data_IF_615136061752
#
_entry.id   IF_615136061752
#
_cell.length_a   1.000
_cell.length_b   1.000
_cell.length_c   1.000
_cell.angle_alpha   90.00
_cell.angle_beta   90.00
_cell.angle_gamma   90.00
#
_symmetry.space_group_name_H-M   'P 1'
#
loop_
_entity.id
_entity.type
_entity.pdbx_description
1 polymer ?
#
# COMPACT_ATOMS: atom_id res chain seq x y z
N UNK A 1 2.56 1.08 5.71
CA UNK A 1 3.00 -0.20 5.52
C UNK A 1 2.86 -1.25 6.34
N UNK A 2 2.16 -1.91 5.47
CA UNK A 2 2.08 -3.73 6.10
C UNK A 2 3.02 -4.63 6.61
N UNK A 3 3.03 -5.09 7.21
CA UNK A 3 4.01 -5.79 7.65
C UNK A 3 3.25 -7.36 8.75
N UNK A 4 3.55 -8.50 8.02
CA UNK A 4 3.40 -9.61 8.45
C UNK A 4 3.99 -11.15 8.89
N UNK A 5 5.32 -10.12 9.66
CA UNK A 5 6.16 -11.22 10.12
C UNK A 5 5.82 -11.36 11.52
N UNK A 6 4.33 -10.47 11.90
CA UNK A 6 3.82 -11.07 13.40
C UNK A 6 3.31 -12.15 14.30
N UNK A 7 3.93 -12.65 15.20
CA UNK A 7 3.77 -13.61 16.00
C UNK A 7 2.22 -13.24 16.89
N UNK A 8 2.25 -12.10 17.38
CA UNK A 8 1.25 -12.11 18.12
C UNK A 8 -0.23 -11.17 17.46
N UNK A 9 -1.52 -11.14 17.93
CA UNK A 9 -2.48 -10.98 17.48
C UNK A 9 -2.34 -9.05 17.56
N UNK A 10 -2.55 -8.47 16.09
CA UNK A 10 -3.42 -9.22 15.42
C UNK A 10 -2.95 -9.91 13.74
N UNK A 11 -1.70 -10.24 14.50
CA UNK A 11 -0.83 -10.87 12.62
C UNK A 11 -0.54 -10.31 11.86
N UNK A 12 -0.39 -9.03 12.02
CA UNK A 12 0.43 -8.11 10.97
C UNK A 12 0.29 -6.93 12.27
N UNK A 13 1.19 -5.89 11.40
CA UNK A 13 1.71 -4.70 12.09
C UNK A 13 1.35 -3.17 10.73
N UNK A 14 0.51 -2.43 11.46
CA UNK A 14 1.04 -1.31 10.31
C UNK A 14 1.65 -0.02 10.47
N UNK A 15 2.76 0.28 9.85
CA UNK A 15 3.40 1.74 10.39
C UNK A 15 3.05 2.74 9.04
N UNK A 16 2.41 3.73 8.87
CA UNK A 16 2.63 4.42 8.17
C UNK A 16 3.97 5.46 7.80
N UNK A 17 4.49 5.63 8.10
CA UNK A 17 5.92 6.41 8.13
C UNK A 17 7.01 5.25 7.46
N UNK A 18 6.62 4.23 6.88
CA UNK A 18 7.38 3.29 6.76
C UNK A 18 6.92 3.16 5.12
N UNK A 19 5.84 3.94 4.10
CA UNK A 19 5.32 3.96 3.44
C UNK A 19 6.95 4.85 2.43
N UNK A 20 6.84 4.42 1.26
CA UNK A 20 8.63 4.67 0.67
C UNK A 20 7.84 6.64 0.17
N UNK A 21 9.62 7.12 0.71
CA UNK A 21 9.18 8.43 0.23
C UNK A 21 9.32 8.89 -1.06
N UNK A 22 8.95 9.96 -1.80
CA UNK A 22 9.19 10.29 -2.89
C UNK A 22 10.36 10.22 -3.23
N UNK A 23 11.85 10.26 -2.86
CA UNK A 23 13.01 9.68 -3.27
C UNK A 23 13.32 8.15 -3.77
N UNK A 24 12.52 7.31 -2.70
CA UNK A 24 12.69 5.87 -3.09
C UNK A 24 11.37 5.19 -4.16
N UNK A 25 10.48 6.23 -3.98
CA UNK A 25 9.56 6.06 -5.36
C UNK A 25 10.37 6.05 -6.51
N UNK A 26 10.80 7.69 -6.76
CA UNK A 26 11.10 7.62 -8.26
C UNK A 26 12.69 6.78 -8.40
N UNK A 27 13.61 6.36 -7.45
CA UNK A 27 14.81 5.22 -7.64
C UNK A 27 13.62 4.21 -7.91
N UNK A 28 12.53 3.33 -8.14
CA UNK A 28 11.93 2.29 -8.05
C UNK A 28 11.26 2.54 -9.57
N UNK A 29 10.48 3.70 -9.67
CA UNK A 29 9.89 3.86 -10.98
C UNK A 29 11.48 4.54 -12.18
N UNK A 30 12.02 4.84 -11.89
CA UNK A 30 13.49 4.91 -12.85
C UNK A 30 13.84 3.38 -13.27
N UNK A 31 13.81 2.29 -12.57
CA UNK A 31 14.48 1.10 -12.34
C UNK A 31 13.04 0.62 -13.45
N UNK A 32 11.58 0.59 -13.20
CA UNK A 32 10.50 0.04 -13.66
C UNK A 32 10.78 0.48 -15.03
N UNK A 33 10.33 1.71 -15.24
CA UNK A 33 10.31 2.35 -16.36
C UNK A 33 11.66 1.81 -17.76
N UNK A 34 13.05 1.69 -17.20
CA UNK A 34 13.90 1.33 -17.63
C UNK A 34 14.00 -0.08 -18.43
N UNK A 35 13.49 -1.10 -17.30
CA UNK A 35 13.06 -2.26 -17.38
C UNK A 35 11.63 -2.54 -18.62
N UNK A 36 10.80 -1.32 -18.38
CA UNK A 36 9.92 -1.83 -19.15
C UNK A 36 10.14 -1.31 -20.65
N UNK A 37 11.30 -0.88 -20.98
CA UNK A 37 11.87 -0.78 -22.35
C UNK A 37 11.76 0.66 -22.66
N UNK A 38 11.58 1.45 -21.74
CA UNK A 38 12.07 3.39 -22.16
C UNK A 38 13.19 3.73 -22.04
N UNK A 39 13.76 4.18 -23.11
CA UNK A 39 15.55 4.68 -23.24
C UNK A 39 15.90 5.87 -22.15
N UNK A 40 14.75 6.80 -22.87
CA UNK A 40 15.49 7.84 -21.68
C UNK A 40 13.74 8.29 -21.02
N UNK A 41 14.55 8.51 -19.84
CA UNK A 41 13.24 9.19 -18.70
C UNK A 41 13.37 10.65 -18.16
N UNK A 42 11.98 11.06 -18.61
CA UNK A 42 11.89 12.51 -18.66
C UNK A 42 11.98 12.50 -17.14
N UNK A 43 11.81 14.12 -16.15
CA UNK A 43 11.16 14.06 -15.21
C UNK A 43 9.57 14.26 -15.16
N UNK A 44 8.75 14.53 -16.19
CA UNK A 44 7.57 14.17 -16.46
C UNK A 44 7.16 13.24 -16.43
N UNK A 45 7.51 12.24 -17.04
CA UNK A 45 7.65 10.76 -16.65
C UNK A 45 7.39 9.69 -15.30
N UNK A 46 8.32 10.61 -14.78
CA UNK A 46 8.67 10.40 -13.34
C UNK A 46 7.31 10.85 -12.46
N UNK A 47 6.87 12.21 -12.99
CA UNK A 47 5.47 12.79 -11.56
C UNK A 47 4.21 12.00 -12.24
N UNK A 48 4.18 12.19 -13.60
CA UNK A 48 3.15 11.13 -13.79
C UNK A 48 3.11 10.10 -13.21
N UNK A 49 3.83 8.75 -13.35
CA UNK A 49 3.65 7.45 -12.88
C UNK A 49 4.04 7.71 -11.15
N UNK A 50 4.57 8.59 -10.55
CA UNK A 50 3.98 9.15 -9.13
C UNK A 50 2.81 9.31 -9.09
N UNK A 51 2.38 10.12 -9.59
CA UNK A 51 0.75 10.84 -9.28
C UNK A 51 0.16 9.66 -9.28
N UNK A 52 0.16 8.87 -10.38
CA UNK A 52 -0.85 7.75 -10.49
C UNK A 52 -0.55 6.81 -9.76
N UNK A 53 0.71 5.94 -9.34
CA UNK A 53 0.84 4.89 -8.35
C UNK A 53 0.61 5.40 -7.02
N UNK A 54 0.36 6.82 -6.37
CA UNK A 54 -0.06 7.36 -5.10
C UNK A 54 -1.70 7.38 -5.31
N UNK A 55 -2.50 7.45 -6.48
CA UNK A 55 -3.55 7.54 -6.42
C UNK A 55 -4.19 6.29 -6.71
N UNK A 56 -3.35 5.16 -7.00
CA UNK A 56 -3.63 4.03 -7.30
C UNK A 56 -4.17 3.32 -5.94
N UNK A 57 -3.10 3.59 -4.92
CA UNK A 57 -2.57 3.60 -3.44
C UNK A 57 -4.37 3.73 -2.47
N UNK A 58 -4.69 4.32 -2.87
CA UNK A 58 -5.99 4.17 -2.39
C UNK A 58 -6.76 3.15 -2.88
N UNK A 59 -6.90 2.92 -4.09
CA UNK A 59 -7.94 1.61 -4.76
C UNK A 59 -7.09 0.32 -4.11
N UNK A 60 -6.23 0.42 -4.04
CA UNK A 60 -5.59 -1.15 -3.17
C UNK A 60 -5.70 -1.01 -1.43
N UNK A 61 -5.67 0.19 -1.14
CA UNK A 61 -6.28 0.05 0.45
C UNK A 61 -8.09 -0.52 0.73
N UNK A 62 -8.81 0.29 -0.47
CA UNK A 62 -10.35 -0.19 -0.81
C UNK A 62 -10.52 -1.06 -0.75
N UNK A 63 -9.39 -2.08 -2.11
CA UNK A 63 -10.05 -3.05 -2.31
C UNK A 63 -9.89 -4.26 -1.37
N UNK A 64 -8.27 -3.93 -0.64
CA UNK A 64 -8.59 -4.81 0.26
C UNK A 64 -8.93 -4.78 1.94
N UNK A 65 -9.41 -3.80 1.78
CA UNK A 65 -10.67 -3.40 2.92
C UNK A 65 -12.02 -3.98 2.31
N UNK A 66 -12.23 -4.22 1.52
CA UNK A 66 -13.64 -4.87 1.06
C UNK A 66 -13.55 -6.36 1.09
N UNK A 67 -12.15 -7.04 0.53
CA UNK A 67 -11.56 -8.23 0.83
C UNK A 67 -11.67 -9.04 2.11
N UNK A 68 -11.20 -8.19 3.28
CA UNK A 68 -11.44 -8.45 4.49
C UNK A 68 -12.23 -8.47 5.11
N UNK A 69 -13.23 -7.49 4.81
CA UNK A 69 -15.00 -8.02 5.32
C UNK A 69 -15.54 -9.21 4.93
N UNK A 70 -15.15 -9.48 3.32
CA UNK A 70 -15.44 -10.75 3.23
C UNK A 70 -15.18 -12.10 3.98
N UNK A 71 -13.64 -11.94 3.68
CA UNK A 71 -12.63 -13.00 4.49
C UNK A 71 -13.37 -13.40 6.09
N UNK A 72 -13.32 -12.25 6.89
CA UNK A 72 -14.11 -11.90 8.39
C UNK A 72 -15.82 -13.16 8.11
N UNK A 73 -15.85 -13.14 7.36
CA UNK A 73 -17.22 -13.60 7.28
C UNK A 73 -17.01 -15.53 6.53
N UNK A 74 -16.01 -15.82 5.42
CA UNK A 74 -16.34 -16.34 5.28
C UNK A 74 -14.71 -17.69 4.99
N UNK A 75 -13.89 -17.11 5.90
CA UNK A 75 -12.29 -17.45 5.31
C UNK A 75 -12.42 -18.76 6.21
N UNK A 76 -11.85 -19.61 5.61
CA UNK A 76 -10.88 -20.97 6.73
C UNK A 76 -9.48 -20.76 6.37
N UNK A 77 -8.85 -19.41 6.19
CA UNK A 77 -7.43 -19.18 6.14
C UNK A 77 -7.13 -18.50 6.94
N UNK A 78 -5.95 -19.37 7.73
CA UNK A 78 -5.51 -19.63 8.89
C UNK A 78 -4.06 -19.03 8.33
N UNK A 79 -3.78 -17.66 8.29
CA UNK A 79 -2.71 -16.73 7.61
C UNK A 79 -1.04 -17.55 8.21
N UNK A 80 -0.77 -18.13 7.92
CA UNK A 80 0.33 -18.97 8.20
C UNK A 80 1.50 -18.82 7.41
N UNK A 81 2.85 -17.73 7.67
CA UNK A 81 3.50 -17.46 6.70
C UNK A 81 5.10 -18.32 7.21
N UNK A 82 4.93 -19.55 8.33
CA UNK A 82 5.76 -20.59 9.48
C UNK A 82 5.91 -19.98 10.76
N UNK A 83 4.92 -19.39 11.40
CA UNK A 83 5.25 -19.38 12.77
C UNK A 83 3.89 -19.53 13.29
N UNK A 84 4.50 -20.44 14.84
CA UNK A 84 2.97 -20.89 15.77
C UNK A 84 2.72 -19.60 16.21
N UNK A 85 1.10 -19.53 15.93
CA UNK A 85 0.21 -18.09 16.14
C UNK A 85 -0.74 -18.38 16.14
N UNK A 86 -2.35 -17.93 16.00
CA UNK A 86 -3.68 -17.60 16.01
C UNK A 86 -3.53 -16.32 14.83
N UNK A 87 -4.73 -16.74 14.16
CA UNK A 87 -5.01 -16.22 12.70
C UNK A 87 -5.43 -14.72 12.70
N UNK A 88 -5.00 -14.21 11.52
CA UNK A 88 -5.13 -12.86 11.67
C UNK A 88 -6.64 -11.89 12.19
N UNK A 89 -7.34 -11.20 12.52
CA UNK A 89 -8.45 -10.54 12.71
C UNK A 89 -8.73 -10.09 11.48
N UNK A 90 -9.41 -10.54 10.59
CA UNK A 90 -9.60 -9.66 9.22
C UNK A 90 -10.60 -8.92 9.58
N UNK A 91 -10.96 -8.18 10.52
CA UNK A 91 -11.61 -7.44 10.97
C UNK A 91 -11.16 -6.16 11.66
N UNK A 92 -9.98 -6.19 12.40
CA UNK A 92 -8.85 -5.17 12.65
C UNK A 92 -7.77 -4.78 11.19
N UNK A 93 -7.78 -6.03 9.84
CA UNK A 93 -7.16 -5.48 9.01
C UNK A 93 -7.98 -4.87 8.29
N UNK A 94 -9.25 -4.84 8.21
CA UNK A 94 -10.39 -3.62 7.12
C UNK A 94 -10.43 -2.85 7.69
N UNK A 95 -10.86 -2.52 9.05
CA UNK A 95 -10.52 -1.59 9.58
C UNK A 95 -9.04 -0.53 9.15
N UNK A 96 -7.94 -1.39 9.30
CA UNK A 96 -6.82 -0.27 9.16
C UNK A 96 -6.85 -0.36 7.70
N UNK A 97 -6.87 -0.86 6.55
CA UNK A 97 -7.17 -0.45 5.61
C UNK A 97 -7.60 0.08 5.39
N UNK A 98 -9.17 0.55 5.42
CA UNK A 98 -10.07 1.62 5.20
C UNK A 98 -9.76 2.86 6.26
N UNK A 99 -9.01 3.31 7.30
CA UNK A 99 -8.67 3.74 7.70
C UNK A 99 -6.95 4.66 7.07
N UNK A 100 -5.93 3.75 6.61
CA UNK A 100 -5.31 3.94 5.39
C UNK A 100 -5.87 4.62 4.33
N UNK A 101 -7.00 4.35 3.82
CA UNK A 101 -7.73 4.81 2.48
C UNK A 101 -7.93 6.29 2.66
N UNK A 102 -8.69 6.60 3.92
CA UNK A 102 -9.61 8.04 4.47
C UNK A 102 -8.51 8.90 4.32
N UNK A 103 -7.15 8.32 5.31
CA UNK A 103 -5.60 9.13 5.35
C UNK A 103 -5.18 9.88 4.19
N UNK A 104 -4.90 8.73 3.19
CA UNK A 104 -4.59 8.94 1.89
C UNK A 104 -5.42 10.16 1.08
N UNK A 105 -6.82 9.79 1.29
CA UNK A 105 -7.80 10.69 0.37
C UNK A 105 -7.42 11.98 0.78
N UNK A 106 -7.29 12.28 2.10
CA UNK A 106 -7.07 13.80 2.98
C UNK A 106 -5.93 14.17 2.26
N UNK A 107 -4.60 13.68 1.88
CA UNK A 107 -3.29 13.93 1.60
C UNK A 107 -2.85 13.96 0.18
N UNK A 108 -4.02 13.43 -0.70
CA UNK A 108 -3.58 13.24 -1.92
C UNK A 108 -3.14 14.21 -3.07
N UNK A 109 -4.23 15.42 -2.86
CA UNK A 109 -4.13 16.48 -3.11
C UNK A 109 -2.68 17.08 -3.25
N UNK A 110 -2.36 17.25 -1.93
CA UNK A 110 -1.06 17.83 -1.21
C UNK A 110 -0.04 16.98 -1.89
N UNK A 111 0.08 15.79 -1.97
CA UNK A 111 0.91 14.88 -2.76
C UNK A 111 0.98 14.97 -4.24
N UNK A 112 -0.43 15.31 -5.10
CA UNK A 112 -0.07 15.79 -6.20
C UNK A 112 0.28 17.22 -6.16
N UNK A 113 0.32 18.22 -5.85
CA UNK A 113 0.91 19.27 -5.27
C UNK A 113 2.28 19.59 -5.57
N UNK A 114 2.88 18.98 -4.62
CA UNK A 114 3.85 18.52 -4.53
C UNK A 114 5.01 17.96 -5.57
N UNK A 115 4.17 17.01 -6.49
CA UNK A 115 4.57 16.38 -7.38
C UNK A 115 4.71 17.32 -8.79
N UNK A 116 4.41 18.16 -8.51
CA UNK A 116 3.81 19.11 -10.15
C UNK A 116 4.98 20.38 -9.55
N UNK A 117 5.21 20.69 -8.19
CA UNK A 117 6.87 21.20 -7.90
C UNK A 117 8.26 21.38 -7.89
#
# INVERSE_FOLDING_TARGET
MFDYTMTDKPGFSFVCSNFPSKEKQFQFFKTYLKASGKEEITPTDLVNIYIETNTLALHSHFTWGVWAMVQAQTSSIDFDYSIPGPPIDYSEYALTRFDSYFKLKKCLPQIIAEANS
#
